data_IF_852674925183
#
_entry.id   IF_852674925183
#
_cell.length_a   1.000
_cell.length_b   1.000
_cell.length_c   1.000
_cell.angle_alpha   90.00
_cell.angle_beta   90.00
_cell.angle_gamma   90.00
#
_symmetry.space_group_name_H-M   'P 1'
#
loop_
_entity.id
_entity.type
_entity.pdbx_description
1 polymer ?
#
# COMPACT_ATOMS: atom_id res chain seq x y z
N UNK A 1 10.65 -10.11 14.69
CA UNK A 1 9.16 -9.48 13.41
C UNK A 1 9.84 -9.25 12.30
N UNK A 2 9.35 -9.80 11.45
CA UNK A 2 8.95 -9.47 10.06
C UNK A 2 8.40 -8.09 9.25
N UNK A 3 10.16 -7.73 8.52
CA UNK A 3 9.48 -6.31 8.21
C UNK A 3 9.94 -6.19 6.63
N UNK A 4 8.57 -5.92 6.24
CA UNK A 4 8.98 -5.15 4.77
C UNK A 4 9.35 -3.25 4.31
N UNK A 5 9.83 -3.02 3.71
CA UNK A 5 9.91 -2.00 2.87
C UNK A 5 9.42 -1.87 1.56
N UNK A 6 8.86 -0.89 1.30
CA UNK A 6 7.86 -0.74 -0.32
C UNK A 6 8.49 0.64 -0.61
N UNK A 7 9.34 0.27 -1.31
CA UNK A 7 10.13 2.07 -1.78
C UNK A 7 9.32 2.48 -3.35
N UNK A 8 8.21 3.05 -3.31
CA UNK A 8 7.47 3.51 -4.42
C UNK A 8 8.04 4.09 -5.66
N UNK A 9 9.69 4.63 -5.26
CA UNK A 9 10.62 5.14 -6.37
C UNK A 9 10.69 4.30 -7.13
N UNK A 10 10.85 2.91 -6.53
CA UNK A 10 11.37 2.20 -7.52
C UNK A 10 10.57 1.36 -8.55
N UNK A 11 8.98 1.86 -8.55
CA UNK A 11 8.00 1.50 -8.95
C UNK A 11 7.44 2.71 -9.91
N UNK A 12 8.40 3.86 -10.14
CA UNK A 12 7.40 5.03 -11.17
C UNK A 12 8.07 4.99 -12.12
N UNK A 13 6.79 4.97 -13.17
CA UNK A 13 7.62 5.46 -14.72
C UNK A 13 7.70 6.89 -14.53
N UNK A 14 8.61 7.57 -15.43
CA UNK A 14 9.38 8.58 -15.44
C UNK A 14 8.18 9.62 -15.86
N UNK A 15 7.98 10.70 -14.37
CA UNK A 15 7.12 11.39 -14.65
C UNK A 15 5.20 11.18 -14.35
N UNK A 16 5.26 10.08 -13.23
CA UNK A 16 4.09 9.87 -12.63
C UNK A 16 3.99 10.40 -11.56
N UNK A 17 3.39 11.55 -11.31
CA UNK A 17 3.50 12.11 -9.94
C UNK A 17 1.94 11.31 -8.89
N UNK A 18 1.33 10.38 -9.89
CA UNK A 18 0.23 10.00 -8.91
C UNK A 18 0.79 8.21 -9.12
N UNK A 19 -0.46 7.66 -7.97
CA UNK A 19 -0.13 6.29 -8.05
C UNK A 19 -1.97 6.38 -7.77
N UNK A 20 -2.45 5.88 -8.89
CA UNK A 20 -3.50 5.46 -8.93
C UNK A 20 -4.11 3.97 -9.83
N UNK A 21 -5.34 4.09 -9.81
CA UNK A 21 -5.94 2.62 -10.02
C UNK A 21 -5.32 1.29 -9.81
N UNK A 22 -6.32 0.59 -9.42
CA UNK A 22 -6.10 -0.74 -9.23
C UNK A 22 -5.17 -2.01 -10.13
N UNK A 23 -5.11 -1.59 -11.21
CA UNK A 23 -4.02 -2.44 -12.35
C UNK A 23 -3.03 -2.17 -11.96
N UNK A 24 -2.87 -0.82 -11.60
CA UNK A 24 -1.05 0.10 -10.96
C UNK A 24 -1.37 -0.54 -10.18
N UNK A 25 -1.55 -0.62 -8.79
CA UNK A 25 -1.20 -1.42 -7.65
C UNK A 25 -1.22 -3.05 -7.83
N UNK A 26 -1.67 -3.64 -8.61
CA UNK A 26 -1.35 -5.43 -8.86
C UNK A 26 0.14 -5.11 -9.52
N UNK A 27 0.02 -4.16 -10.56
CA UNK A 27 1.64 -4.22 -11.17
C UNK A 27 2.85 -3.92 -10.39
N UNK A 28 2.57 -3.08 -9.14
CA UNK A 28 3.40 -3.06 -8.16
C UNK A 28 3.67 -4.53 -7.23
N UNK A 29 2.57 -4.98 -6.94
CA UNK A 29 2.07 -6.31 -6.35
C UNK A 29 3.27 -7.13 -7.02
N UNK A 30 2.76 -7.33 -8.26
CA UNK A 30 3.55 -8.65 -8.80
C UNK A 30 5.43 -8.00 -8.46
N UNK A 31 6.14 -7.05 -8.53
CA UNK A 31 7.03 -7.41 -8.55
C UNK A 31 7.42 -7.55 -6.69
N UNK A 32 7.05 -7.67 -6.07
CA UNK A 32 6.95 -7.77 -4.58
C UNK A 32 6.97 -9.32 -4.48
N UNK A 33 6.98 -10.28 -3.80
CA UNK A 33 6.93 -11.85 -3.64
C UNK A 33 5.20 -11.43 -2.51
N UNK A 34 4.67 -12.32 -2.70
CA UNK A 34 3.08 -12.67 -1.84
C UNK A 34 3.80 -13.12 -0.67
N UNK A 35 4.68 -14.27 -0.47
CA UNK A 35 5.25 -14.57 0.41
C UNK A 35 5.57 -13.39 1.67
N UNK A 36 6.27 -12.46 1.05
CA UNK A 36 6.75 -11.19 1.97
C UNK A 36 6.00 -10.35 2.61
N UNK A 37 4.87 -10.27 1.45
CA UNK A 37 3.73 -9.69 2.22
C UNK A 37 2.74 -10.23 2.87
N UNK A 38 2.49 -11.26 2.92
CA UNK A 38 1.60 -12.20 3.75
C UNK A 38 2.11 -12.59 5.36
N UNK A 39 3.45 -12.47 4.71
CA UNK A 39 4.31 -12.95 6.58
C UNK A 39 4.92 -11.71 7.26
N UNK A 40 5.14 -10.21 6.45
CA UNK A 40 5.03 -9.61 7.35
C UNK A 40 4.44 -9.22 8.53
N UNK A 41 4.99 -8.71 9.63
CA UNK A 41 4.33 -7.99 10.95
C UNK A 41 4.25 -6.74 10.62
N UNK A 42 5.22 -5.80 9.85
CA UNK A 42 5.31 -4.32 9.62
C UNK A 42 5.26 -4.37 8.33
N UNK A 43 4.56 -3.42 7.54
CA UNK A 43 5.24 -3.10 6.02
C UNK A 43 4.90 -1.59 6.54
N UNK A 44 6.18 -1.00 6.00
CA UNK A 44 6.98 -0.05 5.80
C UNK A 44 7.06 0.51 4.48
N UNK A 45 6.03 1.88 3.79
CA UNK A 45 5.89 2.57 2.55
C UNK A 45 7.10 4.22 2.61
N UNK A 46 7.89 3.91 1.58
CA UNK A 46 8.73 4.95 1.25
C UNK A 46 7.68 5.72 0.12
N UNK A 47 7.28 7.17 0.30
CA UNK A 47 6.60 7.46 -0.82
C UNK A 47 7.61 8.63 -1.19
N UNK A 48 7.33 8.70 -3.00
CA UNK A 48 8.43 9.76 -3.47
C UNK A 48 8.56 11.53 -3.31
N UNK A 49 8.42 12.83 -2.67
CA UNK A 49 8.76 13.82 -2.44
C UNK A 49 8.13 14.41 -3.20
N UNK A 50 7.62 14.39 -4.92
CA UNK A 50 6.86 14.08 -5.99
C UNK A 50 5.72 13.92 -6.13
N UNK A 51 5.45 13.16 -5.44
CA UNK A 51 4.15 12.58 -5.33
C UNK A 51 3.02 13.23 -4.82
N UNK A 52 2.11 13.80 -5.59
CA UNK A 52 0.67 14.66 -5.03
C UNK A 52 -0.60 13.67 -4.68
N UNK A 53 -0.70 12.58 -5.25
CA UNK A 53 -1.87 11.75 -5.16
C UNK A 53 -1.79 10.18 -5.01
N UNK A 54 -2.44 8.96 -4.21
CA UNK A 54 -3.12 7.99 -4.08
C UNK A 54 -3.63 7.89 -3.98
N UNK A 55 -4.29 6.96 -4.24
CA UNK A 55 -6.09 6.50 -4.44
C UNK A 55 -6.39 5.28 -3.67
N UNK A 56 -7.36 5.00 -3.00
CA UNK A 56 -7.83 3.61 -2.73
C UNK A 56 -7.91 2.78 -3.51
N UNK A 57 -8.01 2.40 -4.65
CA UNK A 57 -7.99 1.41 -5.98
C UNK A 57 -6.80 1.47 -5.95
N UNK A 58 -5.60 1.88 -5.88
CA UNK A 58 -4.12 1.96 -6.09
C UNK A 58 -3.84 0.72 -4.66
N UNK A 59 -4.18 1.35 -3.95
CA UNK A 59 -4.30 0.59 -2.20
C UNK A 59 -4.41 -0.71 -2.46
N UNK A 60 -5.63 -0.91 -2.54
CA UNK A 60 -6.49 -2.36 -2.92
C UNK A 60 -6.27 -3.12 -4.16
N UNK A 61 -5.26 -2.69 -5.09
CA UNK A 61 -3.91 -3.80 -5.86
C UNK A 61 -3.14 -4.19 -5.27
N UNK A 62 -2.73 -3.07 -4.49
CA UNK A 62 -1.44 -3.18 -3.99
C UNK A 62 -1.45 -4.42 -2.41
N UNK A 63 -2.11 -4.03 -2.15
CA UNK A 63 -2.40 -4.60 0.06
C UNK A 63 -3.71 -5.77 0.01
N UNK A 64 -4.69 -5.33 -1.39
CA UNK A 64 -6.15 -5.92 -0.59
C UNK A 64 -6.07 -7.24 -0.25
N UNK A 65 -5.65 -8.24 -0.97
CA UNK A 65 -4.90 -9.77 -0.81
C UNK A 65 -4.48 -10.05 0.71
N UNK A 66 -3.27 -9.04 0.95
CA UNK A 66 -3.09 -9.14 2.31
C UNK A 66 -3.70 -8.86 3.04
N UNK A 67 -4.86 -7.49 3.06
CA UNK A 67 -5.36 -7.17 3.89
C UNK A 67 -6.67 -8.58 4.32
N UNK A 68 -7.17 -9.04 3.09
CA UNK A 68 -7.69 -9.80 3.21
C UNK A 68 -7.47 -10.86 4.40
N UNK A 69 -6.44 -12.17 3.69
CA UNK A 69 -5.86 -13.10 4.18
C UNK A 69 -5.72 -13.13 6.00
N UNK A 70 -5.76 -11.81 6.33
CA UNK A 70 -4.57 -11.65 7.30
C UNK A 70 -5.86 -11.15 8.77
N UNK A 71 -7.21 -10.21 7.91
CA UNK A 71 -8.60 -9.82 8.56
C UNK A 71 -8.94 -11.67 9.13
N UNK A 72 -9.18 -12.59 8.23
CA UNK A 72 -9.59 -13.54 8.18
C UNK A 72 -8.98 -14.44 9.46
N UNK A 73 -7.57 -14.48 9.41
CA UNK A 73 -6.73 -15.18 10.08
C UNK A 73 -6.58 -14.45 11.74
N UNK A 74 -7.19 -13.28 11.77
CA UNK A 74 -7.79 -12.16 12.81
C UNK A 74 -6.07 -11.89 13.67
N UNK A 75 -5.56 -11.82 12.64
CA UNK A 75 -4.02 -10.76 12.41
C UNK A 75 -3.68 -9.50 11.77
N UNK A 76 -3.45 -8.50 13.41
CA UNK A 76 -3.29 -6.86 12.98
C UNK A 76 -2.37 -6.74 12.42
N UNK A 77 -2.43 -5.65 11.32
CA UNK A 77 -1.09 -5.59 10.62
C UNK A 77 -0.63 -3.89 11.20
N UNK A 78 0.34 -3.66 11.30
CA UNK A 78 0.92 -2.56 11.26
C UNK A 78 1.41 -2.14 10.53
N UNK A 79 1.42 -0.69 9.72
CA UNK A 79 1.93 -0.12 8.47
C UNK A 79 2.41 1.15 9.26
N UNK A 80 3.49 1.08 8.81
CA UNK A 80 4.76 2.18 9.41
C UNK A 80 5.03 3.51 7.49
N UNK A 81 4.17 4.42 7.90
CA UNK A 81 4.50 5.31 6.18
C UNK A 81 4.81 6.60 6.54
N UNK A 82 6.12 6.16 5.69
CA UNK A 82 7.02 7.17 5.89
C UNK A 82 6.38 7.90 4.60
N UNK A 83 5.87 9.27 4.70
CA UNK A 83 5.20 9.88 3.51
C UNK A 83 5.92 11.38 3.80
N UNK A 84 6.14 12.16 2.37
CA UNK A 84 6.03 13.33 2.22
C UNK A 84 5.31 14.47 3.15
N UNK A 85 5.84 15.46 3.66
CA UNK A 85 5.20 16.73 4.18
C UNK A 85 4.04 17.23 3.01
N UNK A 86 3.02 17.42 3.91
CA UNK A 86 1.50 17.54 3.05
C UNK A 86 0.62 16.48 2.12
N UNK A 87 1.03 15.19 2.31
CA UNK A 87 0.87 14.48 1.36
C UNK A 87 -0.04 13.18 2.49
N UNK A 88 0.05 13.93 4.00
CA UNK A 88 -0.57 12.60 5.04
C UNK A 88 -2.18 12.47 4.84
N UNK A 89 -2.98 13.32 4.62
CA UNK A 89 -4.53 13.54 4.73
C UNK A 89 -4.57 12.47 3.49
N UNK A 90 -4.42 13.13 2.40
CA UNK A 90 -4.63 12.41 0.70
C UNK A 90 -4.31 10.88 1.22
N UNK A 91 -3.17 10.15 1.76
CA UNK A 91 -2.44 9.09 2.27
C UNK A 91 -3.84 8.28 3.03
N UNK A 92 -3.60 8.96 4.50
CA UNK A 92 -4.09 8.50 5.49
C UNK A 92 -6.12 8.00 4.84
N UNK A 93 -6.60 8.87 3.84
CA UNK A 93 -8.00 8.51 3.34
C UNK A 93 -7.96 7.49 2.61
N UNK A 94 -7.28 7.19 1.53
CA UNK A 94 -7.12 6.65 0.26
C UNK A 94 -6.75 4.67 1.44
N UNK A 95 -6.00 5.11 2.06
CA UNK A 95 -5.65 3.74 3.43
C UNK A 95 -6.66 3.52 4.11
N UNK A 96 -7.61 4.10 4.77
CA UNK A 96 -8.58 4.01 5.69
C UNK A 96 -9.69 3.48 4.72
N UNK A 97 -10.29 3.57 3.47
CA UNK A 97 -11.32 3.79 2.56
C UNK A 97 -10.50 2.00 2.01
N UNK A 98 -9.45 1.79 1.95
CA UNK A 98 -9.16 0.70 0.83
C UNK A 98 -9.12 -0.59 2.46
N UNK A 99 -8.60 -0.14 3.45
CA UNK A 99 -8.98 -1.41 4.51
C UNK A 99 -10.25 -1.59 4.87
N UNK A 100 -11.39 -0.65 5.15
CA UNK A 100 -12.83 -0.43 5.25
C UNK A 100 -13.28 -1.62 4.08
N UNK A 101 -12.73 -1.42 2.75
CA UNK A 101 -13.90 -1.87 1.60
C UNK A 101 -13.33 -3.43 1.61
N UNK A 102 -12.08 -3.67 2.19
CA UNK A 102 -11.91 -5.00 2.41
C UNK A 102 -11.90 -6.46 3.97
N UNK A 103 -12.45 -5.66 4.45
CA UNK A 103 -13.09 -6.17 5.94
C UNK A 103 -14.44 -6.45 5.94
N UNK A 104 -15.43 -5.26 5.51
CA UNK A 104 -16.21 -5.37 5.29
C UNK A 104 -17.43 -6.42 3.82
N UNK A 105 -16.56 -7.24 3.69
CA UNK A 105 -16.94 -8.35 2.41
C UNK A 105 -16.37 -9.66 3.08
#
# INVERSE_FOLDING_TARGET
>A
MNQITIDLNLFRSSKSAVFAGRERGNEVRKKLTDDQLNNADEISFIVPNDVYAMNSSFILGLLGETIRQKHKAGIDIHYVIKIPAGFERSFENAFREAIQSEILI
#
